data_IF_807997833291
#
_entry.id   IF_807997833291
#
_cell.length_a   1.000
_cell.length_b   1.000
_cell.length_c   1.000
_cell.angle_alpha   90.00
_cell.angle_beta   90.00
_cell.angle_gamma   90.00
#
_symmetry.space_group_name_H-M   'P 1'
#
loop_
_entity.id
_entity.type
_entity.pdbx_description
1 polymer ?
#
# COMPACT_ATOMS: atom_id res chain seq x y z
N UNK A 1 -66.78 -4.49 6.97
CA UNK A 1 -66.53 -3.83 5.82
C UNK A 1 -65.25 -4.39 5.68
N UNK A 2 -65.29 -4.84 4.74
CA UNK A 2 -64.12 -5.78 3.59
C UNK A 2 -63.59 -4.87 2.92
N UNK A 3 -62.73 -4.24 3.11
CA UNK A 3 -61.92 -3.27 1.44
C UNK A 3 -61.31 -4.31 1.13
N UNK A 4 -61.63 -4.28 -0.12
CA UNK A 4 -60.82 -5.03 -1.19
C UNK A 4 -59.99 -3.86 -1.94
N UNK A 5 -59.02 -3.49 -1.26
CA UNK A 5 -58.11 -2.96 -2.18
C UNK A 5 -57.64 -3.83 -3.03
N UNK A 6 -58.24 -4.02 -4.30
CA UNK A 6 -57.78 -4.14 -5.73
C UNK A 6 -56.34 -4.60 -5.48
N UNK A 7 -55.39 -6.06 -5.22
CA UNK A 7 -54.10 -6.11 -5.02
C UNK A 7 -53.86 -6.35 -6.38
N UNK A 8 -53.41 -5.01 -7.56
CA UNK A 8 -52.83 -4.99 -8.56
C UNK A 8 -51.54 -5.82 -8.40
N UNK A 9 -51.19 -6.70 -8.85
CA UNK A 9 -49.72 -7.72 -8.44
C UNK A 9 -48.69 -6.22 -9.04
N UNK A 10 -48.26 -5.75 -8.10
CA UNK A 10 -47.10 -4.82 -8.91
C UNK A 10 -45.88 -5.77 -9.22
N UNK A 11 -46.21 -5.43 -10.62
CA UNK A 11 -44.86 -6.25 -11.93
C UNK A 11 -43.38 -4.85 -11.51
N UNK A 12 -42.03 -5.25 -12.34
CA UNK A 12 -41.04 -4.81 -12.29
C UNK A 12 -41.00 -4.54 -13.75
N UNK A 13 -40.27 -3.18 -13.53
CA UNK A 13 -39.80 -2.64 -15.52
C UNK A 13 -39.55 -3.82 -16.40
N UNK A 14 -39.05 -5.01 -15.53
CA UNK A 14 -38.85 -6.28 -16.50
C UNK A 14 -39.85 -7.36 -15.95
N UNK A 15 -40.79 -6.99 -16.02
CA UNK A 15 -42.07 -7.79 -15.43
C UNK A 15 -42.33 -9.27 -14.35
N UNK A 16 -41.24 -8.50 -13.16
CA UNK A 16 -41.06 -9.68 -12.14
C UNK A 16 -41.64 -9.06 -10.78
N UNK A 17 -42.24 -9.93 -10.43
CA UNK A 17 -43.31 -9.44 -8.96
C UNK A 17 -42.64 -9.56 -8.10
N UNK A 18 -43.13 -9.18 -6.71
CA UNK A 18 -42.43 -9.01 -5.59
C UNK A 18 -42.57 -10.61 -4.65
N UNK A 19 -41.19 -10.19 -3.81
CA UNK A 19 -41.29 -11.94 -2.62
C UNK A 19 -42.69 -11.73 -1.68
N UNK A 20 -43.65 -11.11 -1.80
CA UNK A 20 -44.88 -11.14 -1.10
C UNK A 20 -44.90 -10.86 0.49
N UNK A 21 -43.72 -10.38 1.02
CA UNK A 21 -44.03 -9.42 2.33
C UNK A 21 -43.72 -8.37 1.85
N UNK A 22 -44.11 -7.15 3.15
CA UNK A 22 -44.00 -6.10 3.44
C UNK A 22 -43.55 -5.37 4.32
N UNK A 23 -42.81 -4.70 4.37
CA UNK A 23 -41.99 -3.99 5.24
C UNK A 23 -42.01 -2.73 6.04
N UNK A 24 -42.84 -1.93 6.27
CA UNK A 24 -43.19 -0.78 6.81
C UNK A 24 -43.47 -0.19 5.29
N UNK A 25 -44.45 -1.14 4.67
CA UNK A 25 -44.88 -0.44 3.29
C UNK A 25 -43.56 -0.43 2.10
N UNK A 26 -42.52 -0.90 2.57
CA UNK A 26 -41.30 -1.08 1.59
C UNK A 26 -41.67 -2.90 1.05
N UNK A 27 -41.68 -3.07 -0.12
CA UNK A 27 -41.29 -4.34 -0.76
C UNK A 27 -40.27 -4.58 -1.96
N UNK A 28 -39.81 -5.90 -1.84
CA UNK A 28 -38.89 -6.45 -2.77
C UNK A 28 -39.30 -7.01 -3.87
N UNK A 29 -38.53 -6.72 -4.92
CA UNK A 29 -38.76 -6.76 -6.44
C UNK A 29 -37.73 -8.35 -6.76
N UNK A 30 -38.55 -9.11 -6.98
CA UNK A 30 -38.07 -10.91 -7.33
C UNK A 30 -36.94 -10.88 -8.54
N UNK A 31 -36.42 -9.78 -8.76
CA UNK A 31 -35.73 -9.45 -10.25
C UNK A 31 -34.27 -10.70 -10.02
N UNK A 32 -34.05 -11.61 -11.41
CA UNK A 32 -32.95 -11.89 -11.14
C UNK A 32 -31.40 -10.96 -11.47
N UNK A 33 -30.35 -11.44 -10.64
CA UNK A 33 -29.19 -10.88 -10.79
C UNK A 33 -28.55 -10.30 -12.07
N UNK A 34 -28.41 -9.15 -12.38
CA UNK A 34 -27.51 -8.27 -13.25
C UNK A 34 -26.40 -9.56 -14.18
N UNK A 35 -26.59 -9.92 -15.20
CA UNK A 35 -25.72 -10.91 -15.65
C UNK A 35 -24.22 -10.58 -15.74
N UNK A 36 -23.75 -9.09 -15.98
CA UNK A 36 -22.41 -8.30 -15.65
C UNK A 36 -21.97 -8.67 -14.29
N UNK A 37 -22.99 -8.22 -13.59
CA UNK A 37 -22.62 -8.56 -11.93
C UNK A 37 -22.28 -9.84 -11.75
N UNK A 38 -22.70 -10.96 -11.71
CA UNK A 38 -22.60 -12.39 -11.80
C UNK A 38 -20.97 -12.72 -12.57
N UNK A 39 -21.10 -11.81 -13.74
CA UNK A 39 -19.96 -11.96 -14.24
C UNK A 39 -18.62 -11.86 -13.77
N UNK A 40 -18.77 -10.35 -12.92
CA UNK A 40 -17.65 -9.83 -12.17
C UNK A 40 -17.64 -10.84 -10.73
N UNK A 41 -18.76 -11.43 -10.20
CA UNK A 41 -18.17 -12.20 -9.05
C UNK A 41 -17.47 -13.32 -9.27
N UNK A 42 -18.11 -13.84 -10.44
CA UNK A 42 -17.09 -14.91 -10.91
C UNK A 42 -15.57 -14.58 -11.11
N UNK A 43 -15.28 -13.75 -12.23
CA UNK A 43 -14.15 -13.28 -12.34
C UNK A 43 -13.23 -12.99 -11.49
N UNK A 44 -13.95 -12.28 -10.24
CA UNK A 44 -13.07 -11.86 -8.97
C UNK A 44 -13.00 -13.55 -8.45
N UNK A 45 -13.40 -14.45 -7.85
CA UNK A 45 -13.16 -15.74 -7.48
C UNK A 45 -11.75 -16.12 -8.12
N UNK A 46 -12.50 -16.16 -9.14
CA UNK A 46 -11.10 -17.02 -10.32
C UNK A 46 -9.96 -16.26 -10.53
N UNK A 47 -9.62 -14.63 -9.80
CA UNK A 47 -8.65 -14.14 -9.94
C UNK A 47 -8.13 -14.27 -7.97
N UNK A 48 -8.94 -14.83 -7.36
CA UNK A 48 -8.54 -15.21 -5.86
C UNK A 48 -7.70 -16.06 -6.16
N UNK A 49 -8.59 -17.54 -6.67
CA UNK A 49 -7.83 -18.89 -6.63
C UNK A 49 -6.37 -18.45 -7.78
N UNK A 50 -5.89 -17.91 -8.54
CA UNK A 50 -5.08 -17.94 -9.32
C UNK A 50 -4.34 -16.90 -8.40
N UNK A 51 -4.35 -15.80 -7.67
CA UNK A 51 -3.50 -15.14 -7.04
C UNK A 51 -3.01 -16.21 -5.64
N UNK A 52 -4.07 -16.78 -4.96
CA UNK A 52 -3.86 -17.65 -3.62
C UNK A 52 -2.53 -18.81 -4.23
N UNK A 53 -2.51 -19.24 -5.95
CA UNK A 53 -1.68 -19.53 -6.51
C UNK A 53 0.09 -19.77 -6.63
N UNK A 54 -0.36 -18.37 -7.20
CA UNK A 54 0.73 -17.10 -7.98
C UNK A 54 1.66 -16.88 -6.67
N UNK A 55 0.94 -16.05 -5.71
CA UNK A 55 1.67 -15.84 -4.32
C UNK A 55 1.64 -16.80 -3.21
N UNK A 56 2.61 -16.39 -2.55
CA UNK A 56 2.17 -16.46 -0.37
C UNK A 56 1.17 -16.20 -0.21
N UNK A 57 0.41 -17.25 0.28
CA UNK A 57 -1.34 -17.53 0.92
C UNK A 57 -1.57 -18.36 1.88
N UNK A 58 -1.10 -19.11 2.05
CA UNK A 58 -1.96 -20.83 3.28
C UNK A 58 -0.48 -20.51 4.60
N UNK A 59 -0.66 -19.84 5.98
CA UNK A 59 0.04 -20.28 6.89
C UNK A 59 0.22 -21.55 7.57
N UNK A 60 1.30 -22.01 7.13
CA UNK A 60 1.73 -23.16 8.07
C UNK A 60 2.49 -23.06 9.27
N UNK A 61 2.63 -23.91 9.88
CA UNK A 61 2.95 -24.11 11.25
C UNK A 61 4.32 -22.87 11.41
N UNK A 62 5.31 -23.23 10.58
CA UNK A 62 6.65 -22.33 10.75
C UNK A 62 6.89 -21.70 9.06
N UNK A 63 5.77 -21.41 8.19
CA UNK A 63 6.04 -20.85 7.27
C UNK A 63 4.62 -19.90 6.39
N UNK A 64 4.64 -19.39 5.28
CA UNK A 64 3.56 -19.83 4.33
C UNK A 64 3.79 -20.43 3.27
N UNK A 65 3.07 -20.95 2.40
CA UNK A 65 3.04 -21.27 1.13
C UNK A 65 3.67 -20.32 0.23
N UNK A 66 4.73 -20.64 -0.58
CA UNK A 66 5.70 -19.57 -1.65
C UNK A 66 4.94 -19.41 -2.59
N UNK A 67 3.76 -19.84 -3.35
CA UNK A 67 3.38 -19.51 -4.35
C UNK A 67 4.18 -20.28 -6.12
N UNK A 68 3.90 -20.13 -6.83
CA UNK A 68 4.64 -20.80 -8.30
C UNK A 68 5.65 -19.53 -8.52
N UNK A 69 5.15 -18.18 -8.43
CA UNK A 69 6.10 -16.97 -8.98
C UNK A 69 7.15 -16.77 -7.62
N UNK A 70 7.71 -17.41 -6.84
CA UNK A 70 8.67 -17.50 -5.87
C UNK A 70 8.67 -15.78 -5.27
N UNK A 71 7.39 -14.82 -4.99
CA UNK A 71 7.34 -13.33 -4.49
C UNK A 71 8.09 -13.64 -3.05
N UNK A 72 8.50 -12.88 -2.54
CA UNK A 72 8.96 -12.50 -0.90
C UNK A 72 8.83 -11.32 -0.33
N UNK A 73 8.03 -10.94 -0.22
CA UNK A 73 8.00 -9.43 0.24
C UNK A 73 9.68 -9.00 0.84
N UNK A 74 10.32 -9.93 1.75
CA UNK A 74 11.47 -9.61 2.70
C UNK A 74 12.18 -9.64 1.29
N UNK A 75 12.63 -10.71 0.95
CA UNK A 75 13.58 -10.33 -0.74
C UNK A 75 13.23 -9.30 -1.41
N UNK A 76 12.04 -8.77 -2.19
CA UNK A 76 12.00 -7.71 -2.30
C UNK A 76 12.62 -6.69 -1.87
N UNK A 77 12.87 -6.07 -0.85
CA UNK A 77 13.02 -5.53 0.24
C UNK A 77 14.75 -5.40 0.25
N UNK A 78 15.03 -6.27 0.73
CA UNK A 78 16.48 -6.91 0.09
C UNK A 78 17.07 -6.45 -1.10
N UNK A 79 16.50 -6.52 -2.30
CA UNK A 79 16.72 -6.42 -3.65
C UNK A 79 16.85 -4.85 -3.70
N UNK A 80 16.17 -3.99 -3.62
CA UNK A 80 15.45 -2.61 -3.67
C UNK A 80 16.90 -2.23 -2.38
N UNK A 81 17.12 -2.42 -1.41
CA UNK A 81 18.38 -1.47 -0.66
C UNK A 81 19.65 -2.07 -1.39
N UNK A 82 19.86 -3.76 -1.79
CA UNK A 82 21.06 -3.78 -2.32
C UNK A 82 20.86 -2.86 -3.78
N UNK A 83 19.86 -2.55 -4.63
CA UNK A 83 20.34 -1.45 -5.58
C UNK A 83 20.15 -0.30 -5.48
N UNK A 84 19.94 0.17 -4.11
CA UNK A 84 20.39 1.71 -4.07
C UNK A 84 21.82 1.65 -3.15
N UNK A 85 22.07 0.47 -2.74
CA UNK A 85 23.64 0.37 -2.00
C UNK A 85 24.99 0.40 -3.47
N UNK A 86 24.40 -0.58 -4.40
CA UNK A 86 25.20 -0.99 -5.53
C UNK A 86 25.65 0.92 -6.40
N UNK A 87 24.16 1.32 -6.40
CA UNK A 87 24.05 2.02 -7.08
C UNK A 87 24.91 3.42 -6.64
N UNK A 88 24.89 3.60 -5.30
CA UNK A 88 25.86 4.48 -4.43
C UNK A 88 27.13 4.23 -4.50
N UNK A 89 27.74 3.02 -4.26
CA UNK A 89 28.53 2.15 -3.92
C UNK A 89 30.09 2.87 -4.05
N UNK A 90 30.40 3.28 -5.47
CA UNK A 90 31.78 3.82 -5.64
C UNK A 90 32.01 5.12 -5.13
N UNK A 91 30.50 5.87 -4.70
CA UNK A 91 30.75 6.96 -4.43
C UNK A 91 30.97 7.03 -2.46
N UNK A 92 29.83 6.31 -1.81
CA UNK A 92 29.84 5.71 0.02
C UNK A 92 31.85 4.72 -0.51
N UNK A 93 31.93 4.34 -1.00
CA UNK A 93 33.36 3.62 -0.84
C UNK A 93 34.55 4.55 -0.72
N UNK A 94 34.22 5.60 -1.65
CA UNK A 94 35.47 7.07 -1.60
C UNK A 94 35.36 7.52 -0.22
N UNK A 95 34.20 8.15 0.38
CA UNK A 95 33.39 8.64 1.67
C UNK A 95 33.88 7.90 3.00
N UNK A 96 33.88 6.10 2.89
CA UNK A 96 34.58 5.77 3.94
C UNK A 96 36.10 5.95 4.09
N UNK A 97 36.64 5.90 2.88
CA UNK A 97 38.23 6.00 2.82
C UNK A 97 39.08 6.90 3.10
N UNK A 98 38.07 8.16 3.28
CA UNK A 98 38.48 9.64 3.02
C UNK A 98 38.53 10.14 4.27
N UNK A 99 39.42 10.43 4.89
CA UNK A 99 39.48 11.55 6.40
C UNK A 99 38.64 12.93 6.51
N UNK A 100 37.39 13.16 7.01
CA UNK A 100 36.67 14.20 6.89
C UNK A 100 36.96 15.47 6.55
N UNK A 101 38.62 15.58 7.02
CA UNK A 101 39.62 16.85 6.97
C UNK A 101 39.94 17.04 6.01
N UNK A 102 40.37 15.79 5.11
CA UNK A 102 40.62 15.86 3.85
C UNK A 102 39.52 16.18 3.16
N UNK A 103 38.39 16.06 2.85
CA UNK A 103 37.67 15.90 1.60
C UNK A 103 37.54 17.34 0.72
N UNK A 104 37.51 17.64 -0.08
CA UNK A 104 37.71 18.69 -0.57
C UNK A 104 36.28 19.69 -1.65
N UNK A 105 36.29 20.77 -0.70
CA UNK A 105 34.70 21.18 -1.15
C UNK A 105 34.48 21.41 -2.28
N UNK A 106 35.29 21.56 -3.25
CA UNK A 106 35.10 21.54 -4.89
C UNK A 106 34.78 20.29 -5.70
N UNK A 107 33.97 19.17 -5.35
CA UNK A 107 34.41 18.06 -5.67
C UNK A 107 32.93 17.13 -6.04
N UNK A 108 32.22 16.62 -7.10
CA UNK A 108 31.16 15.91 -6.90
C UNK A 108 31.25 14.96 -5.59
N UNK A 109 31.76 14.96 -4.97
CA UNK A 109 32.19 13.50 -3.88
C UNK A 109 31.35 14.38 -2.36
N UNK A 110 32.01 15.37 -2.40
CA UNK A 110 31.39 16.73 -1.32
C UNK A 110 30.35 17.23 -1.69
N UNK A 111 29.72 17.49 -2.95
CA UNK A 111 28.26 17.40 -3.13
C UNK A 111 27.23 16.17 -2.63
N UNK A 112 27.73 15.40 -2.63
CA UNK A 112 26.87 13.82 -2.47
C UNK A 112 27.27 14.18 -0.68
N UNK A 113 28.12 13.86 -0.52
CA UNK A 113 28.33 14.38 1.16
C UNK A 113 26.98 14.81 1.71
N UNK A 114 27.31 16.50 1.28
CA UNK A 114 26.43 17.62 1.88
C UNK A 114 24.97 17.04 1.45
N UNK A 115 24.31 16.92 0.46
CA UNK A 115 22.79 16.05 -0.43
C UNK A 115 22.81 14.93 0.74
N UNK A 116 23.81 14.27 1.11
CA UNK A 116 23.08 12.73 1.88
C UNK A 116 23.18 13.39 3.32
N UNK A 117 24.09 13.76 3.77
CA UNK A 117 24.11 14.33 4.77
C UNK A 117 23.01 15.08 5.73
N UNK A 118 22.75 15.93 4.36
CA UNK A 118 21.61 17.09 4.74
C UNK A 118 20.52 16.08 5.00
N UNK A 119 20.20 14.77 4.16
CA UNK A 119 18.84 13.96 4.23
C UNK A 119 19.05 13.25 5.97
N UNK A 120 20.21 12.88 6.04
CA UNK A 120 20.47 12.36 7.58
C UNK A 120 20.09 12.87 8.44
N UNK A 121 20.46 14.39 8.45
CA UNK A 121 20.67 15.38 9.39
C UNK A 121 19.27 15.72 9.63
N UNK A 122 18.34 15.69 8.38
CA UNK A 122 17.04 16.34 8.84
C UNK A 122 16.23 14.85 9.21
N UNK A 123 16.33 13.75 9.24
CA UNK A 123 15.22 12.49 9.39
C UNK A 123 16.14 12.44 11.20
N UNK A 124 17.45 12.46 11.31
CA UNK A 124 17.97 12.15 12.46
C UNK A 124 18.45 12.92 13.39
N UNK A 125 18.91 14.31 13.07
CA UNK A 125 19.26 15.30 13.92
C UNK A 125 18.93 16.72 14.27
N UNK A 126 17.74 17.08 13.34
CA UNK A 126 17.00 18.38 13.20
C UNK A 126 15.60 18.30 14.27
N UNK A 127 15.38 17.21 15.17
CA UNK A 127 14.62 17.32 15.88
C UNK A 127 15.06 18.17 17.06
N UNK A 128 16.61 17.96 17.54
CA UNK A 128 16.97 18.94 18.38
C UNK A 128 17.71 19.85 18.02
N UNK A 129 18.79 19.62 16.80
CA UNK A 129 19.63 20.88 16.59
C UNK A 129 18.63 21.85 15.44
N UNK A 130 17.13 21.74 15.30
CA UNK A 130 16.77 22.22 14.60
C UNK A 130 16.62 21.98 12.94
N UNK A 131 15.70 22.90 12.26
CA UNK A 131 15.58 22.57 10.49
C UNK A 131 16.79 23.09 10.06
N UNK A 132 17.27 23.93 10.63
CA UNK A 132 18.46 24.62 10.05
C UNK A 132 19.66 24.52 10.93
N UNK A 133 19.65 23.24 11.37
CA UNK A 133 20.76 23.20 12.04
C UNK A 133 21.65 24.34 13.30
N UNK A 134 20.89 25.52 13.61
CA UNK A 134 20.83 26.30 14.26
C UNK A 134 20.57 26.51 15.93
N UNK A 135 20.35 25.18 16.56
CA UNK A 135 19.80 25.11 17.35
C UNK A 135 18.85 25.01 18.32
N UNK A 136 18.24 25.19 19.80
CA UNK A 136 17.47 25.73 20.47
C UNK A 136 17.98 25.83 21.31
N UNK A 137 18.71 26.81 21.56
CA UNK A 137 19.47 27.66 22.95
C UNK A 137 18.49 27.65 24.09
N UNK A 138 16.99 27.74 23.97
CA UNK A 138 16.27 27.86 25.16
C UNK A 138 16.36 26.56 25.91
N UNK A 139 16.32 25.61 25.05
CA UNK A 139 16.45 24.02 25.35
C UNK A 139 17.91 23.62 25.35
N UNK A 140 18.74 24.04 25.46
CA UNK A 140 20.10 23.66 25.58
C UNK A 140 20.87 22.76 24.74
N UNK A 141 19.86 22.65 23.19
CA UNK A 141 20.48 22.18 22.16
C UNK A 141 20.96 22.85 21.03
N UNK A 142 22.34 23.01 20.76
CA UNK A 142 23.53 24.02 20.47
C UNK A 142 23.24 24.27 19.10
N UNK A 143 23.66 25.38 18.37
CA UNK A 143 24.08 25.61 16.86
C UNK A 143 25.30 25.06 16.44
#
# INVERSE_FOLDING_TARGET
>A
MSDQTDNEEKTSEFGHGTTGHSWDGIEEWNNPLPRWWVWCFYLTIIWGVLYTIAYPAWPLINSATSGLLGYSTRANVAEDMAAVVMRNQGLNDKLDAIELVDLPTDTALHDYAVKWGTAVFANNCSQCHGRGAAGVQASGYPN
#
